data_IF_234941333753
#
_entry.id   IF_234941333753
#
_cell.length_a   1.000
_cell.length_b   1.000
_cell.length_c   1.000
_cell.angle_alpha   90.00
_cell.angle_beta   90.00
_cell.angle_gamma   90.00
#
_symmetry.space_group_name_H-M   'P 1'
#
loop_
_entity.id
_entity.type
_entity.pdbx_description
1 polymer ?
#
# COMPACT_ATOMS: atom_id res chain seq x y z
N UNK A 1 7.14 25.40 -8.51
CA UNK A 1 8.16 25.83 -8.67
C UNK A 1 8.74 24.64 -8.24
N UNK A 2 9.62 23.59 -8.91
CA UNK A 2 10.82 22.32 -8.30
C UNK A 2 11.58 22.82 -7.28
N UNK A 3 11.82 22.19 -6.00
CA UNK A 3 12.62 21.95 -5.32
C UNK A 3 13.30 20.69 -4.87
N UNK A 4 14.85 20.89 -4.56
CA UNK A 4 15.73 19.86 -4.21
C UNK A 4 15.96 20.04 -2.42
N UNK A 5 15.80 18.57 -2.42
CA UNK A 5 15.60 18.64 -0.93
C UNK A 5 17.27 17.17 -0.54
N UNK A 6 18.26 17.76 -0.25
CA UNK A 6 19.46 17.03 0.37
C UNK A 6 18.81 16.33 1.51
N UNK A 7 19.40 14.63 0.54
CA UNK A 7 18.94 13.29 1.88
C UNK A 7 20.49 12.94 2.26
N UNK A 8 21.43 13.72 2.17
CA UNK A 8 23.00 13.00 3.35
C UNK A 8 23.60 13.76 3.25
N UNK A 9 24.04 13.82 4.43
CA UNK A 9 25.05 14.60 5.23
C UNK A 9 26.65 14.38 4.87
N UNK A 10 26.31 13.49 4.04
CA UNK A 10 28.08 13.31 3.46
C UNK A 10 28.86 13.69 2.78
N UNK A 11 30.11 14.00 3.32
CA UNK A 11 31.02 15.67 2.64
C UNK A 11 31.92 14.90 2.24
N UNK A 12 32.47 15.46 0.62
CA UNK A 12 33.40 14.87 0.01
C UNK A 12 35.13 14.58 1.38
N UNK A 13 36.05 13.56 0.91
CA UNK A 13 36.02 12.77 -0.21
C UNK A 13 34.94 11.59 0.42
N UNK A 14 34.03 11.71 1.06
CA UNK A 14 33.51 10.38 1.55
C UNK A 14 32.44 9.76 0.93
N UNK A 15 31.77 10.71 -0.17
CA UNK A 15 30.61 10.68 -1.47
C UNK A 15 31.62 11.41 -2.60
N UNK A 16 31.33 10.81 -3.49
CA UNK A 16 31.07 11.82 -4.75
C UNK A 16 30.20 12.79 -5.24
N UNK A 17 29.26 12.48 -5.10
CA UNK A 17 28.17 13.35 -4.26
C UNK A 17 26.99 13.00 -3.50
N UNK A 18 26.31 14.18 -3.45
CA UNK A 18 24.96 14.40 -2.21
C UNK A 18 23.81 13.73 -3.16
N UNK A 19 22.73 12.61 -2.73
CA UNK A 19 21.43 12.88 -3.10
C UNK A 19 20.15 13.38 -2.78
N UNK A 20 19.69 13.82 -4.29
CA UNK A 20 18.99 14.62 -4.03
C UNK A 20 17.66 14.27 -5.10
N UNK A 21 16.67 14.66 -4.21
CA UNK A 21 14.92 14.51 -5.10
C UNK A 21 14.43 15.89 -4.94
N UNK A 22 13.44 16.18 -6.40
CA UNK A 22 12.91 17.06 -6.64
C UNK A 22 11.53 16.65 -6.68
N UNK A 23 11.27 17.47 -5.93
CA UNK A 23 9.58 17.60 -5.70
C UNK A 23 8.74 19.31 -6.49
N UNK A 24 7.71 18.59 -7.08
CA UNK A 24 6.65 19.92 -7.41
C UNK A 24 5.78 20.05 -6.39
N UNK A 25 5.72 21.34 -6.02
CA UNK A 25 5.15 22.11 -5.40
C UNK A 25 3.47 22.15 -5.49
N UNK A 26 2.34 21.14 -4.76
CA UNK A 26 0.55 21.37 -5.28
C UNK A 26 -0.02 21.59 -4.21
N UNK A 27 -1.02 21.77 -4.70
CA UNK A 27 -2.40 21.98 -3.45
C UNK A 27 -3.27 21.10 -3.31
N UNK A 28 -3.11 19.43 -3.07
CA UNK A 28 -3.70 18.86 -3.01
C UNK A 28 -3.01 18.45 -1.00
N UNK A 29 -4.69 18.24 -0.61
CA UNK A 29 -4.59 18.50 1.09
C UNK A 29 -4.74 17.10 1.55
N UNK A 30 -6.06 16.37 1.13
CA UNK A 30 -6.76 15.01 0.83
C UNK A 30 -5.30 14.07 0.32
N UNK A 31 -4.77 13.42 1.10
CA UNK A 31 -3.71 12.19 1.04
C UNK A 31 -4.33 10.82 0.92
N UNK A 32 -4.80 10.44 0.50
CA UNK A 32 -4.81 9.11 0.11
C UNK A 32 -3.90 8.18 0.99
N UNK A 33 -4.39 7.07 1.69
CA UNK A 33 -3.28 5.97 2.31
C UNK A 33 -4.17 4.87 1.53
N UNK A 34 -4.84 4.76 1.30
CA UNK A 34 -5.37 3.42 0.03
C UNK A 34 -5.89 4.08 -1.13
N UNK A 35 -5.03 3.80 -2.28
CA UNK A 35 -5.30 4.83 -3.62
C UNK A 35 -6.66 4.56 -4.05
N UNK A 36 -7.28 6.10 -4.20
CA UNK A 36 -8.85 6.27 -4.71
C UNK A 36 -9.37 4.88 -6.00
N UNK A 37 -7.83 4.35 -6.92
CA UNK A 37 -7.81 3.99 -7.63
C UNK A 37 -7.97 2.29 -7.54
N UNK A 38 -7.81 1.67 -6.44
CA UNK A 38 -7.99 0.61 -5.63
C UNK A 38 -9.99 0.85 -5.37
N UNK A 39 -10.28 1.46 -4.29
CA UNK A 39 -10.99 1.28 -3.98
C UNK A 39 -11.96 1.81 -5.09
N UNK A 40 -11.63 2.19 -5.73
CA UNK A 40 -13.35 2.26 -7.12
C UNK A 40 -13.17 0.53 -7.59
N UNK A 41 -12.19 -0.74 -7.55
CA UNK A 41 -12.46 -1.66 -8.08
C UNK A 41 -13.47 -2.29 -7.07
N UNK A 42 -13.93 -1.53 -5.63
CA UNK A 42 -14.90 -1.76 -4.82
C UNK A 42 -16.39 -0.69 -4.96
N UNK A 43 -16.04 -0.03 -5.92
CA UNK A 43 -17.07 0.81 -5.95
C UNK A 43 -18.90 -0.19 -6.13
N UNK A 44 -19.81 0.60 -5.70
CA UNK A 44 -20.84 0.26 -6.09
C UNK A 44 -22.01 0.48 -7.23
N UNK A 45 -21.60 1.65 -7.57
CA UNK A 45 -21.75 2.76 -8.33
C UNK A 45 -20.66 2.69 -9.35
N UNK A 46 -20.34 1.75 -10.35
CA UNK A 46 -19.30 2.12 -10.73
C UNK A 46 -19.65 2.61 -12.38
N UNK A 47 -20.62 2.88 -12.92
CA UNK A 47 -21.25 4.08 -13.42
C UNK A 47 -21.74 5.74 -13.40
N UNK A 48 -21.28 6.08 -12.41
CA UNK A 48 -21.21 7.20 -11.95
C UNK A 48 -19.62 7.95 -11.77
N UNK A 49 -19.79 9.50 -12.29
CA UNK A 49 -18.42 10.14 -12.27
C UNK A 49 -17.50 9.57 -11.24
N UNK A 50 -15.94 8.94 -11.43
CA UNK A 50 -15.17 8.92 -10.50
C UNK A 50 -15.05 9.80 -8.71
N UNK A 51 -15.40 10.93 -9.18
CA UNK A 51 -15.25 11.50 -7.80
C UNK A 51 -16.92 11.14 -7.12
N UNK A 52 -18.06 10.65 -7.84
CA UNK A 52 -19.09 10.14 -6.68
C UNK A 52 -19.38 8.88 -6.57
N UNK A 53 -18.16 8.41 -7.11
CA UNK A 53 -18.13 6.92 -6.60
C UNK A 53 -18.31 6.50 -4.89
N UNK A 54 -18.97 5.52 -4.59
CA UNK A 54 -18.95 5.22 -3.36
C UNK A 54 -18.71 3.63 -2.86
N UNK A 55 -18.43 3.19 -1.58
CA UNK A 55 -18.19 1.81 -1.36
C UNK A 55 -18.66 1.96 -0.20
N UNK A 56 -19.25 0.27 0.48
CA UNK A 56 -19.57 0.39 1.89
C UNK A 56 -18.56 0.01 2.88
N UNK A 57 -18.66 1.18 4.01
CA UNK A 57 -17.78 0.90 4.78
C UNK A 57 -18.78 0.27 6.23
N UNK A 58 -17.80 -1.11 6.33
CA UNK A 58 -18.01 -1.47 7.80
C UNK A 58 -17.74 -1.71 9.00
N UNK A 59 -17.86 -1.02 10.20
CA UNK A 59 -17.64 -0.99 11.38
C UNK A 59 -16.97 -2.85 11.72
N UNK A 60 -16.47 -2.44 12.84
CA UNK A 60 -15.30 -3.48 13.00
C UNK A 60 -16.58 -3.85 14.39
N UNK A 61 -17.48 -3.55 15.17
CA UNK A 61 -18.50 -3.47 15.41
C UNK A 61 -20.06 -4.98 15.12
N UNK A 62 -19.75 -4.51 14.05
CA UNK A 62 -20.46 -5.94 12.71
C UNK A 62 -20.18 -7.08 13.25
N UNK A 63 -19.04 -7.05 13.82
CA UNK A 63 -18.12 -8.79 13.19
C UNK A 63 -18.40 -9.35 14.76
N UNK A 64 -18.23 -8.62 15.47
CA UNK A 64 -18.23 -9.28 16.96
C UNK A 64 -19.67 -9.05 17.98
N UNK A 65 -19.72 -9.99 18.77
CA UNK A 65 -20.66 -9.83 19.32
C UNK A 65 -20.71 -8.57 20.71
N UNK A 66 -21.73 -7.82 21.16
CA UNK A 66 -23.26 -7.99 20.62
C UNK A 66 -23.25 -6.84 18.87
N UNK A 67 -23.37 -7.77 17.86
CA UNK A 67 -23.21 -6.90 16.58
C UNK A 67 -23.80 -5.60 16.57
N UNK A 68 -23.30 -4.50 16.41
CA UNK A 68 -23.89 -3.02 16.18
C UNK A 68 -23.63 -2.63 14.92
N UNK A 69 -25.06 -1.89 14.64
CA UNK A 69 -24.41 -0.60 13.33
C UNK A 69 -24.80 -1.35 11.98
N UNK A 70 -24.66 -0.75 10.90
CA UNK A 70 -24.98 -1.09 9.86
C UNK A 70 -23.69 -0.65 8.67
N UNK A 71 -23.80 -1.64 7.51
CA UNK A 71 -23.04 -0.61 6.24
C UNK A 71 -23.11 0.82 6.12
N UNK A 72 -22.15 1.44 6.09
CA UNK A 72 -21.96 3.15 5.54
C UNK A 72 -21.64 3.48 4.38
N UNK A 73 -22.82 3.98 3.55
CA UNK A 73 -22.06 4.41 2.61
C UNK A 73 -20.81 5.60 2.04
N UNK A 74 -19.48 5.39 1.66
CA UNK A 74 -18.65 6.37 1.90
C UNK A 74 -18.18 7.08 0.65
N UNK A 75 -18.41 8.10 0.46
CA UNK A 75 -17.77 8.67 -1.18
C UNK A 75 -16.34 8.20 -0.74
N UNK A 76 -15.43 7.69 -2.00
CA UNK A 76 -14.20 7.39 -2.00
C UNK A 76 -13.45 8.97 -2.16
N UNK A 77 -13.66 9.86 -2.86
CA UNK A 77 -12.71 10.94 -2.92
C UNK A 77 -12.03 11.59 -1.54
N UNK A 78 -13.07 11.05 -0.44
CA UNK A 78 -12.62 11.73 0.99
C UNK A 78 -12.03 10.33 2.09
N UNK A 79 -12.51 8.75 1.45
CA UNK A 79 -12.33 7.71 2.05
C UNK A 79 -10.79 7.45 1.94
N UNK A 80 -10.37 7.10 3.34
CA UNK A 80 -8.80 6.38 3.76
C UNK A 80 -8.04 7.43 3.02
N UNK A 81 -8.24 8.55 3.38
CA UNK A 81 -7.27 9.96 3.14
C UNK A 81 -7.20 10.39 4.72
N UNK A 82 -5.82 11.06 4.94
CA UNK A 82 -6.10 12.15 6.05
C UNK A 82 -5.35 13.39 5.48
N UNK A 83 -5.87 14.88 5.87
CA UNK A 83 -5.06 16.00 5.65
C UNK A 83 -3.69 15.82 6.04
N UNK A 84 -3.00 16.81 4.76
CA UNK A 84 -1.80 16.85 4.80
C UNK A 84 -1.05 15.64 5.30
N UNK A 85 -1.05 14.13 5.11
CA UNK A 85 -0.66 13.30 6.03
C UNK A 85 0.99 12.92 4.92
N UNK A 86 1.26 13.23 3.62
CA UNK A 86 2.65 12.63 3.22
C UNK A 86 3.25 14.48 3.31
N UNK A 87 2.46 15.88 3.91
CA UNK A 87 3.42 17.02 3.66
C UNK A 87 4.54 16.71 4.29
N UNK A 88 5.77 17.00 3.21
CA UNK A 88 7.17 17.27 3.75
C UNK A 88 7.53 18.77 4.33
N UNK A 89 7.39 20.11 3.43
CA UNK A 89 6.86 21.20 3.88
C UNK A 89 6.04 22.37 3.27
N UNK A 90 5.43 23.25 3.60
CA UNK A 90 4.61 23.98 3.38
C UNK A 90 5.36 25.10 2.20
N UNK A 91 4.89 25.77 1.72
CA UNK A 91 5.22 27.03 0.80
C UNK A 91 4.81 28.18 1.43
N UNK A 92 5.78 28.78 1.82
CA UNK A 92 5.26 30.50 2.28
C UNK A 92 4.34 31.30 1.13
N UNK A 93 3.68 32.05 1.88
CA UNK A 93 3.06 33.01 0.77
C UNK A 93 2.06 32.49 -0.18
N UNK A 94 1.88 31.11 -0.72
CA UNK A 94 1.66 30.65 -2.05
C UNK A 94 0.18 30.18 -1.76
N UNK A 95 -1.01 30.52 -1.27
CA UNK A 95 -1.75 29.82 -1.37
C UNK A 95 -2.04 28.47 -0.72
N UNK A 96 -1.52 28.08 0.22
CA UNK A 96 -1.56 26.79 0.90
C UNK A 96 -1.16 25.74 -0.40
N UNK A 97 -0.38 25.74 -1.39
CA UNK A 97 0.69 24.73 -1.66
C UNK A 97 1.58 24.82 -0.71
N UNK A 98 2.18 23.13 -0.73
CA UNK A 98 2.97 21.94 -0.23
C UNK A 98 3.87 21.06 -1.20
N UNK A 99 4.88 20.75 -0.52
CA UNK A 99 5.73 19.57 -0.56
C UNK A 99 5.23 18.37 -0.13
N UNK A 100 4.75 17.35 -0.92
CA UNK A 100 4.10 16.50 -0.48
C UNK A 100 4.46 15.29 -1.33
N UNK A 101 4.20 14.01 -1.22
CA UNK A 101 4.85 12.58 -1.95
C UNK A 101 3.61 12.09 -3.03
N UNK A 102 2.80 12.45 -3.02
CA UNK A 102 1.40 12.61 -3.94
C UNK A 102 1.88 12.33 -5.50
N UNK A 103 2.57 13.37 -6.00
CA UNK A 103 2.80 13.14 -7.26
C UNK A 103 4.22 11.73 -7.52
N UNK A 104 4.69 11.36 -6.70
CA UNK A 104 5.30 9.68 -6.57
C UNK A 104 4.61 8.69 -6.35
N UNK A 105 3.11 8.93 -5.88
CA UNK A 105 2.59 7.62 -5.58
C UNK A 105 1.50 7.85 -6.56
N UNK A 106 0.97 8.98 -7.60
CA UNK A 106 0.06 8.55 -8.52
C UNK A 106 1.46 7.99 -9.86
N UNK A 107 2.32 7.76 -9.70
CA UNK A 107 3.43 6.96 -10.92
C UNK A 107 3.21 5.48 -10.51
N UNK A 108 2.73 4.99 -9.43
CA UNK A 108 2.56 3.38 -9.22
C UNK A 108 0.93 3.21 -9.58
N UNK A 109 0.09 4.29 -9.76
CA UNK A 109 -1.35 4.03 -9.18
C UNK A 109 -1.76 3.98 -10.55
N UNK A 110 -1.02 4.24 -11.46
CA UNK A 110 -1.15 4.81 -13.37
C UNK A 110 -1.59 3.02 -13.77
N UNK A 111 -2.61 3.00 -14.27
CA UNK A 111 -2.51 1.40 -14.69
C UNK A 111 -3.29 0.42 -14.26
N UNK A 112 -3.84 0.69 -13.08
CA UNK A 112 -4.48 -0.17 -11.86
C UNK A 112 -5.69 -0.52 -12.66
N UNK A 113 -6.28 0.04 -12.79
CA UNK A 113 -7.75 -0.35 -13.38
C UNK A 113 -7.29 -1.13 -14.59
N UNK A 114 -6.79 -0.83 -15.58
CA UNK A 114 -6.73 -1.65 -16.52
C UNK A 114 -5.92 -2.96 -16.08
N UNK A 115 -4.92 -2.97 -15.63
CA UNK A 115 -4.43 -4.26 -14.92
C UNK A 115 -5.21 -5.25 -14.52
N UNK A 116 -6.38 -4.46 -13.52
CA UNK A 116 -7.61 -5.15 -12.97
C UNK A 116 -8.72 -5.84 -13.95
N UNK A 117 -8.80 -5.18 -14.93
CA UNK A 117 -9.42 -5.51 -16.03
C UNK A 117 -8.82 -6.79 -16.75
N UNK A 118 -7.62 -6.56 -16.96
CA UNK A 118 -6.88 -7.94 -17.33
C UNK A 118 -6.35 -9.17 -16.85
N UNK A 119 -6.79 -8.92 -15.51
CA UNK A 119 -6.58 -10.15 -14.40
C UNK A 119 -8.13 -10.68 -14.64
N UNK A 120 -9.40 -10.22 -14.97
CA UNK A 120 -10.30 -10.94 -15.23
C UNK A 120 -10.31 -12.28 -16.46
N UNK A 121 -9.50 -11.74 -17.72
CA UNK A 121 -9.25 -12.59 -18.54
C UNK A 121 -8.46 -13.53 -18.97
N UNK A 122 -8.03 -13.80 -17.37
CA UNK A 122 -6.67 -14.49 -17.67
C UNK A 122 -7.14 -16.18 -17.16
N UNK A 123 -6.18 -16.61 -18.11
CA UNK A 123 -7.14 -18.62 -18.22
C UNK A 123 -6.92 -18.87 -16.41
N UNK A 124 -7.83 -19.80 -15.97
CA UNK A 124 -7.77 -20.33 -14.63
C UNK A 124 -6.20 -21.63 -14.83
N UNK A 125 -6.22 -21.97 -14.14
CA UNK A 125 -4.40 -22.50 -13.55
C UNK A 125 -3.29 -22.16 -13.61
N UNK A 126 -2.08 -22.99 -13.78
CA UNK A 126 -1.13 -22.39 -13.67
C UNK A 126 -0.26 -22.03 -14.94
N UNK A 127 0.26 -20.66 -14.47
CA UNK A 127 0.67 -19.99 -15.97
C UNK A 127 1.72 -19.05 -15.59
N UNK A 128 2.80 -18.54 -16.24
CA UNK A 128 3.27 -16.88 -16.04
C UNK A 128 2.68 -16.10 -15.67
N UNK A 129 3.19 -15.50 -14.79
CA UNK A 129 2.35 -14.33 -14.34
C UNK A 129 2.46 -13.22 -14.96
N UNK A 130 1.11 -12.78 -15.24
CA UNK A 130 1.30 -11.45 -16.31
C UNK A 130 1.68 -10.07 -16.14
N UNK A 131 1.99 -9.26 -16.56
CA UNK A 131 2.37 -7.69 -15.73
C UNK A 131 1.25 -7.32 -15.60
N UNK A 132 0.35 -7.45 -15.98
CA UNK A 132 -0.98 -6.78 -14.96
C UNK A 132 -0.98 -6.83 -13.91
N UNK A 133 -0.26 -8.41 -12.79
CA UNK A 133 -0.40 -8.57 -11.28
C UNK A 133 0.67 -8.11 -10.90
N UNK A 134 1.73 -7.26 -11.69
CA UNK A 134 3.13 -7.31 -10.98
C UNK A 134 2.83 -5.76 -10.79
N UNK A 135 2.18 -5.36 -11.47
CA UNK A 135 1.71 -3.70 -11.23
C UNK A 135 1.04 -3.78 -10.61
N UNK A 136 -0.41 -4.84 -10.12
CA UNK A 136 -0.71 -4.67 -9.33
C UNK A 136 -0.38 -4.51 -7.52
N UNK A 137 0.57 -5.54 -7.54
CA UNK A 137 1.58 -5.81 -6.06
C UNK A 137 2.32 -4.98 -5.90
N UNK A 138 2.71 -4.41 -7.02
CA UNK A 138 3.72 -3.11 -6.86
C UNK A 138 2.95 -2.18 -5.98
N UNK A 139 2.09 -2.08 -6.61
CA UNK A 139 0.94 -0.74 -5.85
C UNK A 139 0.38 -1.22 -4.32
N UNK A 140 -0.21 -2.03 -4.49
CA UNK A 140 -0.17 -3.15 -2.92
C UNK A 140 0.92 -2.45 -1.80
N UNK A 141 2.36 -3.33 -2.28
CA UNK A 141 3.50 -3.28 -1.71
C UNK A 141 3.33 -1.40 -1.05
N UNK A 142 3.39 -0.73 -2.24
CA UNK A 142 3.57 0.60 -1.90
C UNK A 142 2.37 1.10 -0.57
N UNK A 143 0.90 0.71 -1.34
CA UNK A 143 0.11 0.58 -0.79
C UNK A 143 0.58 0.32 1.44
N UNK A 144 1.08 -0.88 1.53
CA UNK A 144 1.54 -1.39 2.76
C UNK A 144 2.43 0.16 3.47
N UNK A 145 3.36 0.53 3.05
CA UNK A 145 4.31 1.22 3.21
C UNK A 145 3.77 2.73 3.69
N UNK A 146 2.72 2.99 2.77
CA UNK A 146 2.52 4.57 2.60
C UNK A 146 1.17 4.46 3.80
N UNK A 147 0.25 3.40 4.20
CA UNK A 147 -0.40 3.51 5.24
C UNK A 147 -0.31 3.44 6.39
N UNK A 148 -0.60 4.76 6.69
CA UNK A 148 -0.56 5.31 8.09
C UNK A 148 -0.48 4.29 9.38
N UNK A 149 -1.33 3.30 9.65
CA UNK A 149 -1.82 1.99 10.26
C UNK A 149 -1.13 0.36 10.31
N UNK A 150 -0.04 0.75 9.19
CA UNK A 150 1.34 -0.08 9.23
C UNK A 150 2.43 -0.04 9.81
N UNK A 151 2.64 1.57 10.15
CA UNK A 151 4.10 1.87 10.67
C UNK A 151 4.80 0.92 12.16
N UNK A 152 3.50 0.22 12.53
CA UNK A 152 3.81 -0.50 13.91
C UNK A 152 3.49 -1.79 13.89
N UNK A 153 3.34 -2.24 12.12
CA UNK A 153 3.22 -3.76 12.19
C UNK A 153 4.37 -4.67 12.10
N UNK A 154 4.90 -5.73 12.28
CA UNK A 154 5.79 -6.37 12.56
C UNK A 154 6.54 -6.53 10.64
N UNK A 155 5.06 -6.62 10.15
CA UNK A 155 5.58 -6.81 8.51
C UNK A 155 6.12 -5.67 7.80
N UNK A 156 5.66 -4.68 7.91
CA UNK A 156 5.26 -3.49 7.80
C UNK A 156 7.15 -3.04 8.29
N UNK A 157 7.50 -3.34 9.42
CA UNK A 157 8.46 -3.05 10.08
C UNK A 157 9.63 -3.71 9.35
N UNK A 158 10.09 -4.82 9.18
CA UNK A 158 10.54 -6.11 8.46
C UNK A 158 10.84 -5.33 7.00
N UNK A 159 10.26 -4.92 5.99
CA UNK A 159 10.00 -4.02 4.90
C UNK A 159 10.52 -3.07 4.99
N UNK A 160 10.38 -2.08 6.31
CA UNK A 160 11.21 -1.35 6.62
C UNK A 160 12.79 -0.95 6.82
N UNK A 161 13.30 -2.05 7.38
CA UNK A 161 14.44 -2.21 7.95
C UNK A 161 15.16 -2.99 6.84
N UNK A 162 14.89 -3.51 6.04
CA UNK A 162 15.19 -3.72 4.37
C UNK A 162 15.96 -2.87 3.34
N UNK A 163 15.14 -1.79 3.86
CA UNK A 163 15.00 -0.37 2.92
C UNK A 163 16.31 0.25 3.43
N UNK A 164 16.03 0.33 4.75
CA UNK A 164 16.58 1.08 6.08
C UNK A 164 17.97 1.01 5.92
N UNK A 165 18.36 -0.07 5.58
CA UNK A 165 19.62 -1.21 5.71
C UNK A 165 20.26 -0.45 4.32
N UNK A 166 19.59 -0.28 3.43
CA UNK A 166 20.23 0.39 1.80
C UNK A 166 20.30 2.06 1.29
N UNK A 167 19.45 2.55 2.61
CA UNK A 167 19.19 3.81 2.23
C UNK A 167 20.46 4.82 2.94
N UNK A 168 20.73 5.46 2.35
CA UNK A 168 22.05 6.66 2.58
C UNK A 168 21.78 7.06 4.12
N UNK A 169 22.34 7.46 5.10
CA UNK A 169 22.23 8.48 6.24
C UNK A 169 21.39 9.66 5.53
N UNK A 170 20.21 9.76 6.42
CA UNK A 170 19.21 10.57 5.87
C UNK A 170 19.70 12.19 6.76
N UNK A 171 19.76 13.13 5.66
CA UNK A 171 20.29 14.70 6.36
C UNK A 171 19.49 15.21 7.42
N UNK A 172 20.18 15.73 8.08
CA UNK A 172 20.24 16.39 9.96
C UNK A 172 18.72 17.48 8.93
N UNK A 173 19.75 18.61 8.03
CA UNK A 173 18.96 19.19 7.81
C UNK A 173 17.25 18.95 6.83
N UNK A 174 16.88 17.78 6.35
CA UNK A 174 15.78 17.34 5.42
C UNK A 174 15.28 17.31 7.01
N UNK A 175 15.31 15.79 7.64
CA UNK A 175 15.14 15.77 8.90
C UNK A 175 14.03 17.06 9.98
N UNK A 176 15.18 18.40 9.98
CA UNK A 176 14.72 18.92 10.69
C UNK A 176 13.38 20.22 10.21
N UNK A 177 13.02 19.75 8.85
CA UNK A 177 12.84 20.61 7.55
C UNK A 177 11.45 19.81 7.33
N UNK A 178 11.08 18.80 8.09
CA UNK A 178 10.08 17.95 8.56
C UNK A 178 9.38 18.12 9.80
N UNK A 179 10.18 18.20 10.90
CA UNK A 179 9.86 18.64 12.11
C UNK A 179 9.58 19.87 12.35
N UNK A 180 9.72 20.84 11.70
CA UNK A 180 9.47 22.88 11.70
C UNK A 180 8.35 22.78 11.25
N UNK A 181 7.13 21.04 11.09
CA UNK A 181 5.64 21.62 10.36
C UNK A 181 5.34 22.11 11.45
N UNK A 182 3.64 23.04 11.32
CA UNK A 182 2.90 23.37 12.29
C UNK A 182 2.66 22.76 13.23
N UNK A 183 2.82 22.57 14.41
CA UNK A 183 2.66 21.21 15.62
C UNK A 183 0.70 21.10 15.89
N UNK A 184 -0.19 22.37 15.08
CA UNK A 184 -1.44 22.18 15.68
C UNK A 184 -2.14 21.25 14.66
N UNK A 185 -1.94 21.35 13.45
CA UNK A 185 -1.88 20.44 12.37
C UNK A 185 -1.38 19.20 12.27
N UNK A 186 -0.70 18.63 12.91
CA UNK A 186 0.08 17.04 13.16
C UNK A 186 -0.83 16.67 14.25
N UNK A 187 -1.30 17.41 15.40
CA UNK A 187 -1.88 16.37 16.35
C UNK A 187 -3.23 15.66 15.98
N UNK A 188 -3.97 15.53 15.15
CA UNK A 188 -4.77 15.15 14.88
C UNK A 188 -4.00 13.62 13.85
N UNK A 189 -3.41 13.82 12.94
CA UNK A 189 -2.33 12.71 12.45
C UNK A 189 -1.77 11.74 13.74
N UNK A 190 -0.96 12.41 14.46
CA UNK A 190 -0.17 12.02 15.47
C UNK A 190 -1.48 10.95 16.21
N UNK A 191 -2.08 11.74 16.73
CA UNK A 191 -3.26 10.75 17.91
C UNK A 191 -3.85 9.50 16.98
N UNK A 192 -4.65 10.15 15.80
CA UNK A 192 -5.44 9.31 14.66
C UNK A 192 -4.43 8.21 14.63
N UNK A 193 -3.58 8.00 14.18
CA UNK A 193 -2.38 6.82 13.78
C UNK A 193 -1.61 6.49 14.69
N UNK A 194 -1.28 7.12 16.65
CA UNK A 194 -0.86 6.64 17.38
C UNK A 194 0.79 6.59 16.82
N UNK A 195 1.42 7.70 16.35
CA UNK A 195 2.65 8.45 16.27
C UNK A 195 3.00 9.16 17.12
N UNK A 196 4.03 8.61 17.47
CA UNK A 196 5.20 9.55 18.16
C UNK A 196 5.54 10.86 17.45
N UNK A 197 6.08 12.49 17.54
CA UNK A 197 6.52 13.28 16.86
C UNK A 197 7.76 12.82 15.91
N UNK A 198 8.62 12.19 15.93
CA UNK A 198 9.88 11.97 15.63
C UNK A 198 9.48 10.52 14.90
N UNK A 199 9.00 9.34 15.38
CA UNK A 199 8.36 8.28 14.52
C UNK A 199 7.69 9.03 12.78
N UNK A 200 6.87 9.85 13.48
CA UNK A 200 5.97 10.48 11.70
C UNK A 200 7.17 11.14 10.89
N UNK A 201 7.63 12.30 11.61
CA UNK A 201 8.77 12.44 10.70
C UNK A 201 9.94 11.42 10.28
N UNK A 202 10.41 10.72 10.93
CA UNK A 202 11.38 9.54 10.00
C UNK A 202 10.28 8.45 9.04
N UNK A 203 9.28 8.44 9.63
CA UNK A 203 8.48 7.61 8.44
C UNK A 203 8.07 8.48 7.00
N UNK A 204 7.49 9.74 7.13
CA UNK A 204 8.32 10.58 6.01
C UNK A 204 9.77 10.87 5.54
N UNK A 205 10.37 10.92 6.25
CA UNK A 205 11.31 10.77 5.38
C UNK A 205 12.17 9.67 4.85
N UNK A 206 11.91 8.27 5.20
CA UNK A 206 11.54 6.67 4.61
C UNK A 206 10.93 6.98 3.70
N UNK A 207 9.68 6.89 4.10
CA UNK A 207 8.92 7.20 2.35
C UNK A 207 9.76 8.09 1.21
N UNK A 208 10.17 9.37 1.00
CA UNK A 208 10.99 10.12 0.32
C UNK A 208 12.24 9.09 0.33
N UNK A 209 13.05 9.20 0.65
CA UNK A 209 14.29 8.21 0.51
C UNK A 209 14.13 7.02 -0.45
N UNK A 210 12.71 6.08 0.00
CA UNK A 210 12.51 5.07 -0.91
C UNK A 210 11.91 5.45 -1.95
N UNK A 211 11.60 6.43 -2.29
CA UNK A 211 10.95 6.45 -3.71
C UNK A 211 11.67 7.44 -4.60
N UNK A 212 12.77 8.16 -4.08
CA UNK A 212 13.85 9.34 -4.61
C UNK A 212 14.40 8.36 -5.53
N UNK A 213 14.12 8.61 -7.22
CA UNK A 213 15.27 8.37 -8.03
C UNK A 213 16.16 9.41 -8.19
N UNK A 214 16.52 10.58 -7.00
CA UNK A 214 17.81 10.66 -7.21
C UNK A 214 18.70 10.26 -5.42
N UNK A 215 18.01 9.44 -4.98
CA UNK A 215 18.64 8.31 -4.06
C UNK A 215 19.42 7.51 -4.89
N UNK A 216 18.79 6.68 -5.48
CA UNK A 216 18.77 5.51 -6.15
C UNK A 216 17.93 5.22 -7.68
N UNK A 217 19.19 4.91 -8.78
CA UNK A 217 17.79 4.67 -9.80
C UNK A 217 18.22 3.34 -10.19
N UNK A 218 17.40 2.43 -10.35
CA UNK A 218 15.76 2.17 -9.83
C UNK A 218 16.03 2.89 -9.01
N UNK A 219 14.48 3.17 -8.15
CA UNK A 219 13.85 3.60 -6.86
C UNK A 219 14.22 2.26 -6.37
N UNK A 220 14.48 2.60 -4.40
CA UNK A 220 15.06 1.63 -3.42
C UNK A 220 13.36 0.74 -3.50
N UNK A 221 12.54 1.43 -3.75
CA UNK A 221 11.33 0.73 -3.66
C UNK A 221 10.96 -0.52 -4.89
N UNK A 222 11.68 0.28 -5.97
CA UNK A 222 11.36 -0.90 -7.16
C UNK A 222 12.64 -2.15 -6.69
N UNK A 223 14.14 -2.30 -6.38
CA UNK A 223 14.85 -2.65 -5.83
C UNK A 223 14.06 -3.47 -5.00
N UNK A 224 13.52 -2.96 -3.99
CA UNK A 224 12.97 -4.26 -2.81
C UNK A 224 11.77 -4.64 -3.65
N UNK A 225 11.08 -4.57 -4.30
CA UNK A 225 10.14 -5.16 -5.21
C UNK A 225 10.79 -6.12 -6.04
N UNK A 226 11.76 -5.89 -7.02
CA UNK A 226 12.59 -7.09 -7.31
C UNK A 226 13.27 -8.06 -6.37
N UNK A 227 13.84 -7.76 -5.01
CA UNK A 227 14.42 -8.18 -3.70
C UNK A 227 13.14 -9.62 -3.50
N UNK A 228 12.35 -9.12 -3.54
CA UNK A 228 10.97 -9.64 -2.32
C UNK A 228 11.02 -11.00 -4.03
N UNK A 229 10.85 -10.26 -5.20
CA UNK A 229 10.31 -11.76 -5.98
C UNK A 229 11.14 -12.29 -7.09
N UNK A 230 13.02 -11.72 -6.12
CA UNK A 230 13.87 -12.53 -7.62
C UNK A 230 13.92 -13.67 -7.64
N UNK A 231 13.45 -14.95 -6.46
CA UNK A 231 13.40 -16.37 -6.40
C UNK A 231 12.43 -16.73 -7.15
N UNK A 232 12.02 -17.07 -7.94
CA UNK A 232 10.57 -17.71 -8.30
C UNK A 232 10.63 -18.79 -7.39
N UNK A 233 11.23 -19.96 -6.89
CA UNK A 233 11.12 -20.99 -5.74
C UNK A 233 10.97 -20.54 -4.48
N UNK A 234 11.19 -19.54 -4.12
CA UNK A 234 10.60 -18.65 -2.95
C UNK A 234 9.40 -18.03 -2.86
N UNK A 235 8.68 -17.93 -3.44
CA UNK A 235 7.90 -17.21 -3.65
C UNK A 235 6.68 -17.78 -4.72
N UNK A 236 5.46 -18.25 -3.90
CA UNK A 236 4.08 -18.48 -5.00
C UNK A 236 3.08 -17.43 -4.70
N UNK A 237 2.53 -17.38 -6.05
CA UNK A 237 1.66 -16.39 -5.90
C UNK A 237 -0.01 -17.05 -6.60
N UNK A 238 -0.63 -16.80 -6.01
CA UNK A 238 -2.73 -17.22 -5.98
C UNK A 238 -3.18 -16.73 -6.25
N UNK A 239 -3.81 -16.20 -7.38
CA UNK A 239 -4.97 -15.22 -7.62
C UNK A 239 -6.14 -16.26 -7.62
N UNK A 240 -7.42 -15.09 -7.23
CA UNK A 240 -9.05 -15.99 -6.72
C UNK A 240 -9.55 -15.22 -7.05
N UNK A 241 -10.66 -15.38 -8.12
CA UNK A 241 -11.52 -14.53 -9.01
C UNK A 241 -12.99 -15.45 -8.63
N UNK A 242 -14.10 -14.18 -8.99
CA UNK A 242 -15.64 -14.70 -8.23
C UNK A 242 -16.62 -13.75 -9.38
N UNK A 243 -17.08 -14.46 -10.43
CA UNK A 243 -17.85 -14.51 -11.02
C UNK A 243 -19.63 -13.69 -10.57
N UNK A 244 -19.97 -13.88 -9.37
CA UNK A 244 -21.18 -14.05 -8.24
C UNK A 244 -21.24 -12.31 -8.35
N UNK A 245 -22.29 -11.65 -8.65
CA UNK A 245 -22.67 -10.74 -7.70
C UNK A 245 -22.94 -10.46 -6.45
N UNK A 246 -23.22 -11.53 -5.81
CA UNK A 246 -22.82 -11.64 -4.47
C UNK A 246 -21.75 -12.37 -3.63
N UNK A 247 -20.70 -12.76 -4.62
CA UNK A 247 -19.44 -13.55 -3.69
C UNK A 247 -18.42 -12.27 -3.52
N UNK A 248 -18.23 -11.62 -3.21
CA UNK A 248 -17.98 -10.62 -3.05
C UNK A 248 -16.32 -10.67 -1.41
N UNK A 249 -15.47 -9.73 -2.20
CA UNK A 249 -14.31 -9.79 -1.22
C UNK A 249 -14.14 -7.78 -0.46
N UNK A 250 -13.45 -8.66 0.70
CA UNK A 250 -13.46 -7.04 1.43
C UNK A 250 -12.03 -6.90 1.38
N UNK A 251 -11.89 -5.29 1.10
CA UNK A 251 -10.63 -4.75 1.96
C UNK A 251 -10.90 -4.10 2.76
N UNK A 252 -9.33 -4.28 3.81
CA UNK A 252 -9.05 -3.53 4.76
C UNK A 252 -8.87 -2.39 5.00
N UNK A 253 -8.54 -1.02 5.65
CA UNK A 253 -8.32 0.15 6.19
C UNK A 253 -6.74 -0.31 6.15
N UNK A 254 -6.04 -1.42 6.36
CA UNK A 254 -4.68 -1.51 6.01
C UNK A 254 -4.30 -2.25 5.18
N UNK A 255 -5.51 -2.49 4.24
CA UNK A 255 -4.87 -2.34 2.85
C UNK A 255 -3.92 -4.09 2.87
N UNK A 256 -4.18 -4.85 3.81
CA UNK A 256 -3.54 -6.18 3.75
C UNK A 256 -4.01 -7.16 4.92
N UNK A 257 -4.17 -8.78 4.48
CA UNK A 257 -4.16 -9.24 5.93
C UNK A 257 -2.60 -10.41 5.94
N UNK A 258 -2.50 -10.79 6.73
CA UNK A 258 -0.88 -11.94 6.62
C UNK A 258 -1.86 -13.27 7.81
N UNK A 259 -0.97 -14.22 7.73
CA UNK A 259 -0.75 -15.47 8.09
C UNK A 259 0.62 -15.44 8.21
N UNK A 260 1.55 -16.27 8.80
CA UNK A 260 2.58 -16.70 9.49
C UNK A 260 2.66 -17.94 10.06
N UNK A 261 3.29 -18.97 9.41
CA UNK A 261 3.59 -20.60 10.15
C UNK A 261 5.28 -20.15 10.27
N UNK A 262 5.83 -21.87 10.51
CA UNK A 262 7.03 -21.99 11.02
C UNK A 262 7.82 -21.66 9.68
N UNK A 263 7.18 -21.54 8.52
CA UNK A 263 7.91 -22.13 6.87
C UNK A 263 7.77 -20.96 5.79
N UNK A 264 6.66 -20.18 6.36
CA UNK A 264 6.03 -19.23 5.49
C UNK A 264 5.38 -17.98 5.92
N UNK A 265 5.37 -16.88 5.10
CA UNK A 265 5.16 -15.72 5.47
C UNK A 265 3.46 -15.51 4.42
N UNK A 266 3.00 -15.44 4.64
CA UNK A 266 1.46 -15.25 4.03
C UNK A 266 0.78 -14.10 3.90
N UNK A 267 0.89 -13.19 2.73
CA UNK A 267 0.00 -12.15 2.75
C UNK A 267 -1.03 -12.15 1.78
N UNK A 268 -2.36 -11.81 2.33
CA UNK A 268 -3.54 -11.33 1.23
C UNK A 268 -3.53 -10.34 0.84
N UNK A 269 -3.91 -9.79 -0.24
CA UNK A 269 -4.47 -8.44 -0.96
C UNK A 269 -5.19 -8.66 -1.70
N UNK A 270 -6.53 -7.25 -1.49
CA UNK A 270 -7.30 -7.25 -2.31
C UNK A 270 -6.98 -7.08 -3.37
N UNK A 271 -7.63 -7.32 -4.67
CA UNK A 271 -7.66 -6.56 -5.66
C UNK A 271 -8.79 -5.67 -6.27
N UNK A 272 -9.63 -6.56 -6.62
CA UNK A 272 -11.09 -5.66 -6.39
C UNK A 272 -12.55 -6.34 -5.61
N UNK A 273 -13.50 -6.05 -5.93
CA UNK A 273 -14.53 -6.53 -5.57
C UNK A 273 -14.60 -8.45 -5.58
N UNK A 274 -14.28 -8.70 -6.50
CA UNK A 274 -14.51 -10.23 -6.95
C UNK A 274 -13.20 -10.49 -7.01
N UNK A 275 -11.89 -10.25 -6.77
CA UNK A 275 -10.83 -10.81 -6.78
C UNK A 275 -9.53 -10.19 -5.28
N UNK A 276 -8.84 -11.55 -5.32
CA UNK A 276 -7.56 -10.92 -4.38
C UNK A 276 -6.27 -11.89 -4.50
N UNK A 277 -5.51 -11.23 -4.30
CA UNK A 277 -4.40 -12.19 -4.70
C UNK A 277 -3.77 -12.91 -3.21
N UNK A 278 -2.94 -13.75 -2.91
CA UNK A 278 -2.16 -14.54 -1.75
C UNK A 278 -0.97 -14.23 -2.51
N UNK A 279 0.39 -13.72 -1.67
CA UNK A 279 1.42 -13.95 -1.55
C UNK A 279 2.29 -15.06 -0.60
N UNK A 280 2.61 -15.89 -0.60
CA UNK A 280 3.77 -16.84 0.08
C UNK A 280 4.85 -16.32 0.05
N UNK A 281 5.42 -16.26 1.23
CA UNK A 281 6.93 -16.12 0.99
C UNK A 281 7.81 -17.08 1.82
N UNK A 282 8.58 -17.98 1.33
CA UNK A 282 9.20 -19.02 2.03
C UNK A 282 9.91 -18.07 3.01
N UNK A 283 10.31 -18.59 4.63
CA UNK A 283 10.80 -17.57 6.21
C UNK A 283 12.07 -16.86 5.85
N UNK A 284 12.99 -18.13 5.03
CA UNK A 284 14.44 -18.12 4.98
C UNK A 284 14.93 -16.63 4.04
N UNK A 285 13.87 -16.59 2.82
CA UNK A 285 13.76 -15.59 1.63
C UNK A 285 13.25 -14.43 2.34
N UNK A 286 12.31 -14.31 3.06
CA UNK A 286 11.81 -13.23 3.60
C UNK A 286 13.08 -13.01 4.72
N UNK A 287 13.54 -13.33 5.57
CA UNK A 287 14.73 -12.67 6.34
C UNK A 287 15.55 -12.77 5.78
N UNK A 288 16.34 -12.99 4.21
CA UNK A 288 17.27 -12.81 3.09
C UNK A 288 16.94 -11.42 3.01
N UNK A 289 15.84 -10.84 2.64
CA UNK A 289 15.54 -9.36 1.51
C UNK A 289 16.24 -8.41 1.89
N UNK A 290 16.96 -8.36 2.83
CA UNK A 290 17.63 -7.48 2.68
C UNK A 290 19.11 -6.92 2.39
N UNK A 291 19.29 -8.48 2.08
CA UNK A 291 20.79 -8.77 1.04
C UNK A 291 20.34 -9.35 -0.22
N UNK A 292 19.08 -9.31 -0.43
CA UNK A 292 18.72 -9.47 -2.15
C UNK A 292 18.63 -8.03 -2.92
N UNK A 293 19.02 -7.18 -2.57
CA UNK A 293 18.75 -5.80 -3.16
C UNK A 293 19.79 -5.72 -4.54
N UNK A 294 19.65 -6.15 -5.86
CA UNK A 294 20.12 -6.20 -6.78
C UNK A 294 20.82 -4.59 -7.67
N UNK A 295 21.90 -4.07 -7.80
CA UNK A 295 22.01 -2.70 -8.32
C UNK A 295 21.46 -2.26 -9.42
N UNK A 296 21.04 -3.56 -10.27
CA UNK A 296 20.69 -3.85 -11.94
C UNK A 296 18.66 -4.74 -10.92
N UNK A 297 17.65 -3.74 -11.81
CA UNK A 297 16.40 -4.89 -11.42
C UNK A 297 16.37 -5.63 -12.95
N UNK A 298 16.89 -6.86 -12.69
CA UNK A 298 16.02 -7.94 -13.74
C UNK A 298 14.53 -7.73 -14.12
N UNK A 299 14.22 -7.96 -14.92
CA UNK A 299 12.62 -8.07 -15.73
C UNK A 299 12.49 -8.96 -14.45
N UNK A 300 10.77 -8.67 -14.61
CA UNK A 300 9.97 -10.03 -12.96
C UNK A 300 10.45 -11.34 -13.98
N UNK A 301 10.92 -12.36 -12.40
CA UNK A 301 11.21 -13.16 -12.84
C UNK A 301 10.22 -13.79 -13.57
N UNK A 302 10.06 -14.89 -14.61
CA UNK A 302 9.03 -16.01 -15.21
C UNK A 302 8.46 -16.84 -13.58
N UNK A 303 7.61 -16.20 -12.78
CA UNK A 303 6.97 -16.63 -11.58
C UNK A 303 6.02 -17.48 -11.78
N UNK A 304 5.50 -18.40 -11.62
CA UNK A 304 4.41 -19.00 -11.87
C UNK A 304 3.26 -18.24 -10.90
N UNK A 305 1.94 -18.07 -11.03
CA UNK A 305 0.71 -17.93 -10.30
C UNK A 305 -0.34 -19.00 -10.97
N UNK A 306 -0.90 -19.37 -9.32
CA UNK A 306 -1.90 -20.09 -9.50
C UNK A 306 -3.31 -19.34 -9.57
N UNK A 307 -4.34 -19.59 -10.99
CA UNK A 307 -5.28 -18.70 -11.28
C UNK A 307 -6.46 -19.73 -10.32
N UNK A 308 -7.27 -19.33 -9.69
CA UNK A 308 -8.39 -20.25 -9.10
C UNK A 308 -9.66 -19.40 -9.43
N UNK A 309 -10.80 -19.88 -9.43
CA UNK A 309 -12.12 -19.62 -10.03
C UNK A 309 -13.11 -20.08 -8.83
N UNK A 310 -13.74 -19.11 -8.32
CA UNK A 310 -15.39 -19.68 -7.54
C UNK A 310 -14.58 -20.37 -6.36
N UNK A 311 -13.69 -20.22 -5.64
CA UNK A 311 -13.15 -20.96 -4.48
C UNK A 311 -13.49 -19.89 -3.04
N UNK A 312 -14.80 -20.82 -2.70
CA UNK A 312 -15.10 -20.06 -1.62
C UNK A 312 -15.10 -20.35 -0.32
N UNK A 313 -14.41 -21.48 -0.45
CA UNK A 313 -13.75 -21.50 1.42
C UNK A 313 -12.40 -20.07 1.06
N UNK A 314 -11.78 -20.31 0.25
CA UNK A 314 -10.60 -18.86 -0.02
C UNK A 314 -11.28 -18.36 0.14
N UNK A 315 -11.87 -17.27 -0.17
CA UNK A 315 -12.87 -16.24 -0.04
C UNK A 315 -12.96 -15.82 0.91
N UNK A 316 -14.06 -16.48 1.91
CA UNK A 316 -14.29 -16.84 3.32
C UNK A 316 -13.04 -16.44 4.22
N UNK A 317 -12.49 -17.00 4.13
CA UNK A 317 -11.12 -17.06 4.87
C UNK A 317 -10.61 -15.73 4.46
N UNK A 318 -10.34 -15.74 3.34
CA UNK A 318 -9.58 -14.11 3.43
C UNK A 318 -10.37 -12.99 3.81
N UNK A 319 -11.94 -13.15 3.74
CA UNK A 319 -12.87 -11.79 3.93
C UNK A 319 -12.64 -11.75 5.78
N UNK A 320 -12.60 -13.29 6.37
CA UNK A 320 -12.58 -12.99 7.68
C UNK A 320 -11.10 -12.58 8.62
N UNK A 321 -9.82 -13.05 7.72
CA UNK A 321 -8.71 -12.39 7.91
C UNK A 321 -8.94 -10.79 7.88
N UNK A 322 -9.18 -10.09 6.61
CA UNK A 322 -9.77 -8.39 6.70
C UNK A 322 -10.50 -7.81 7.99
N UNK A 323 -11.42 -8.49 8.11
CA UNK A 323 -11.78 -8.04 9.62
C UNK A 323 -11.58 -8.49 10.56
N UNK A 324 -10.76 -9.26 11.07
CA UNK A 324 -9.37 -9.81 12.29
C UNK A 324 -8.73 -8.80 12.52
N UNK A 325 -7.96 -8.46 11.21
CA UNK A 325 -6.64 -7.71 11.10
C UNK A 325 -6.92 -5.88 10.35
N UNK A 326 -8.13 -5.99 10.24
CA UNK A 326 -8.76 -4.55 10.19
C UNK A 326 -8.33 -3.56 11.29
N UNK A 327 -8.28 -2.31 11.02
CA UNK A 327 -7.78 -1.29 12.40
C UNK A 327 -9.22 -0.94 12.96
N UNK A 328 -10.22 -0.43 11.95
CA UNK A 328 -11.39 0.34 12.32
C UNK A 328 -12.24 -0.20 11.32
N UNK A 329 -11.95 -0.59 9.99
CA UNK A 329 -13.39 -0.37 9.02
C UNK A 329 -12.66 -1.76 8.15
N UNK A 330 -13.45 -2.74 7.75
CA UNK A 330 -13.20 -3.09 6.30
C UNK A 330 -14.63 -2.67 5.23
N UNK A 331 -14.24 -2.56 3.96
CA UNK A 331 -14.67 -2.07 2.98
C UNK A 331 -15.08 -3.09 1.95
N UNK A 332 -16.53 -2.92 0.82
CA UNK A 332 -16.38 -3.80 -0.13
C UNK A 332 -17.72 -2.58 -1.14
N UNK A 333 -18.22 -3.85 -1.79
CA UNK A 333 -19.12 -3.17 -2.98
C UNK A 333 -20.57 -3.48 -2.27
N UNK A 334 -21.01 -4.62 -1.38
CA UNK A 334 -22.17 -4.95 -1.07
C UNK A 334 -22.22 -4.62 0.62
N UNK A 335 -23.55 -3.79 0.92
CA UNK A 335 -24.05 -3.35 1.68
C UNK A 335 -24.21 -5.16 2.87
N UNK A 336 -24.64 -5.88 2.54
CA UNK A 336 -24.99 -7.28 2.79
C UNK A 336 -24.20 -7.80 3.30
N UNK A 337 -24.04 -8.20 4.52
CA UNK A 337 -22.33 -9.02 5.46
C UNK A 337 -22.52 -10.52 4.74
N UNK A 338 -23.59 -10.79 4.69
CA UNK A 338 -23.68 -12.47 4.24
C UNK A 338 -22.83 -12.66 2.38
N UNK A 339 -22.99 -11.44 1.62
CA UNK A 339 -22.33 -11.19 0.47
C UNK A 339 -20.80 -11.35 0.53
N UNK A 340 -20.25 -11.42 1.96
CA UNK A 340 -18.61 -11.50 2.32
C UNK A 340 -18.34 -13.15 3.47
N UNK A 341 -19.25 -12.99 4.17
CA UNK A 341 -18.91 -14.46 5.33
C UNK A 341 -20.43 -14.88 5.12
N UNK A 342 -19.91 -16.06 4.70
CA UNK A 342 -21.36 -17.08 4.93
C UNK A 342 -21.28 -17.57 6.62
N UNK A 343 -22.64 -17.04 7.10
CA UNK A 343 -23.54 -17.25 8.23
C UNK A 343 -22.87 -19.40 8.66
N UNK A 344 -22.05 -19.30 9.84
CA UNK A 344 -22.08 -20.68 10.01
C UNK A 344 -23.85 -21.07 10.63
N UNK A 345 -24.32 -21.82 9.69
CA UNK A 345 -25.47 -22.48 10.08
C UNK A 345 -25.06 -22.85 11.74
#
# INVERSE_FOLDING_TARGET
MKRAFILSDCEPPQCEEKPYALLTANVTKGHHFIAQTEQRQHAFNRHVNPQNQNVYRFALSMFQKPYKGSAESVNIENNLEANNLYTLSFVEGNGGSQYNLENWFSRHESGYEDACNFLRTVRSGRQPAPQALWRVLQLKLLGIFRNPYNHNTLFAHGLHQAVLSQLPEVGSEFVTLIAQRPQPRLARILSTFAFSPEGYTRWLANLYGMLSDGVMQPSLFERLFGALFTDPNAVKIELFRYDGEHECCFFADTGFCRQISGQTFTVGVSIAADMFAVVHIARQHWQAVAQNFAADIPPPPAAEISVFDGNQHQRVTYNRLCVRQAREAVYGRSSRKEDYLRESA
#
